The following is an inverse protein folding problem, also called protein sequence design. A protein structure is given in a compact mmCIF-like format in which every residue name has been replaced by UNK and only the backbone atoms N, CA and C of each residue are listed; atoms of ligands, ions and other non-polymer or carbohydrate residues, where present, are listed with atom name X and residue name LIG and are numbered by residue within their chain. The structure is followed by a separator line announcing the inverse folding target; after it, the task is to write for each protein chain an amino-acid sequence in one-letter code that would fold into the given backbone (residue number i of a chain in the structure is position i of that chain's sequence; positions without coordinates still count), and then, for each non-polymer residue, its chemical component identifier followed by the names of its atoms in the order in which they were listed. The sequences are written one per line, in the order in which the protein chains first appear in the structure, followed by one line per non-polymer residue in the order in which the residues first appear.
data_IF_750948322980
#
_entry.id   IF_750948322980
#
_cell.length_a   1.000
_cell.length_b   1.000
_cell.length_c   1.000
_cell.angle_alpha   90.00
_cell.angle_beta   90.00
_cell.angle_gamma   90.00
#
_symmetry.space_group_name_H-M   'P 1'
#
loop_
_entity.id
_entity.type
_entity.pdbx_description
1 polymer ?
#
# COMPACT_ATOMS: atom_id res chain seq x y z
N UNK A 1 18.38 14.62 0.47
CA UNK A 1 16.86 14.26 0.47
C UNK A 1 16.90 14.13 -1.39
N UNK A 2 15.87 12.95 -1.62
CA UNK A 2 15.82 12.69 -2.87
C UNK A 2 14.66 14.06 -2.90
N UNK A 3 14.65 14.78 -4.61
CA UNK A 3 13.65 15.87 -4.62
C UNK A 3 12.64 15.48 -5.55
N UNK A 4 11.28 15.56 -4.97
CA UNK A 4 10.78 15.26 -5.94
C UNK A 4 10.00 16.70 -6.33
N UNK A 5 9.96 17.11 -6.48
CA UNK A 5 9.66 18.74 -6.07
C UNK A 5 9.29 19.20 -7.94
N UNK A 6 8.07 19.15 -8.06
CA UNK A 6 7.14 19.17 -9.50
C UNK A 6 6.75 18.35 -9.79
N UNK A 7 6.94 16.95 -8.94
CA UNK A 7 6.18 15.79 -9.18
C UNK A 7 4.41 15.38 -9.03
N UNK A 8 3.87 14.83 -9.27
CA UNK A 8 2.70 14.17 -8.44
C UNK A 8 2.45 12.86 -7.98
N UNK A 9 2.18 12.56 -7.42
CA UNK A 9 2.08 11.12 -6.63
C UNK A 9 0.57 10.32 -6.38
N UNK A 10 -0.16 9.39 -7.04
CA UNK A 10 -1.71 9.32 -6.77
C UNK A 10 -1.12 8.09 -5.73
N UNK A 11 -1.80 8.22 -4.78
CA UNK A 11 -1.75 7.14 -3.55
C UNK A 11 -3.03 6.35 -2.91
N UNK A 12 -3.08 5.23 -3.10
CA UNK A 12 -4.24 4.73 -2.08
C UNK A 12 -4.36 4.21 -1.08
N UNK A 13 -5.62 4.13 -0.50
CA UNK A 13 -5.69 4.10 1.30
C UNK A 13 -4.92 4.92 1.90
N UNK A 14 -4.96 6.53 1.60
CA UNK A 14 -4.09 7.41 1.76
C UNK A 14 -4.73 8.34 3.32
N UNK A 15 -6.09 7.73 3.63
CA UNK A 15 -6.43 8.24 5.15
C UNK A 15 -5.79 8.07 6.41
N UNK A 16 -5.24 7.14 6.49
CA UNK A 16 -4.32 6.62 7.65
C UNK A 16 -3.50 5.76 7.74
N UNK A 17 -2.53 5.50 8.33
CA UNK A 17 -1.48 4.36 8.58
C UNK A 17 -0.15 4.82 7.62
N UNK A 18 0.16 3.29 6.55
CA UNK A 18 1.17 3.66 5.87
C UNK A 18 0.75 4.64 4.92
N UNK A 19 -0.17 4.50 4.10
CA UNK A 19 -0.95 5.91 2.57
C UNK A 19 -1.06 7.10 3.29
N UNK A 20 -1.02 7.15 4.59
CA UNK A 20 -1.30 8.54 5.18
C UNK A 20 0.56 9.33 5.27
N UNK A 21 1.49 8.22 5.70
CA UNK A 21 3.04 8.49 6.25
C UNK A 21 3.48 8.66 4.62
N UNK A 22 3.17 7.82 3.59
CA UNK A 22 3.39 8.01 2.34
C UNK A 22 3.49 9.35 1.55
N UNK A 23 1.87 9.36 1.95
CA UNK A 23 1.47 10.74 1.35
C UNK A 23 2.52 12.17 1.86
N UNK A 24 2.71 12.45 3.31
CA UNK A 24 3.12 13.40 3.98
C UNK A 24 4.89 13.22 3.82
N UNK A 25 5.49 12.02 3.66
CA UNK A 25 6.79 11.78 3.52
C UNK A 25 7.06 12.28 1.69
N UNK A 26 6.33 12.66 0.90
CA UNK A 26 6.23 12.47 -0.91
C UNK A 26 6.43 14.06 -0.81
N UNK A 27 4.87 14.20 -0.04
CA UNK A 27 4.77 16.05 0.06
C UNK A 27 5.82 16.82 0.62
N UNK A 28 6.50 16.59 1.35
CA UNK A 28 7.47 16.64 1.98
C UNK A 28 8.76 16.69 1.57
N UNK A 29 8.57 15.70 0.35
CA UNK A 29 10.38 15.87 -0.77
C UNK A 29 10.06 16.80 -1.92
N UNK A 30 8.94 17.26 -2.04
CA UNK A 30 8.23 18.12 -3.07
C UNK A 30 7.45 18.39 -3.84
N UNK A 31 7.11 16.66 -3.84
CA UNK A 31 5.78 16.20 -4.76
C UNK A 31 4.05 16.74 -4.47
N UNK A 32 3.08 17.09 -5.43
CA UNK A 32 1.72 17.26 -4.55
C UNK A 32 0.92 15.95 -4.56
N UNK A 33 0.11 15.22 -4.03
CA UNK A 33 -0.79 14.48 -3.83
C UNK A 33 -2.03 14.57 -4.51
N UNK A 34 -2.32 13.20 -4.97
CA UNK A 34 -3.55 12.89 -5.34
C UNK A 34 -3.89 11.69 -4.29
N UNK A 35 -4.93 11.79 -3.32
CA UNK A 35 -4.68 10.87 -2.27
C UNK A 35 -6.55 9.80 -2.30
N UNK A 36 -6.09 8.70 -2.13
CA UNK A 36 -7.38 8.15 -2.04
C UNK A 36 -7.93 7.55 -1.05
N UNK A 37 -9.00 6.93 -0.60
CA UNK A 37 -9.77 6.20 0.21
C UNK A 37 -10.96 6.11 -0.07
N UNK A 38 -11.17 4.57 1.52
CA UNK A 38 -12.86 4.37 0.92
C UNK A 38 -13.53 5.00 1.71
N UNK A 39 -13.11 5.62 2.56
CA UNK A 39 -13.46 5.79 4.00
C UNK A 39 -15.11 5.87 4.48
N UNK A 40 -15.09 4.43 4.21
CA UNK A 40 -16.59 3.58 4.68
C UNK A 40 -15.79 2.17 5.50
N UNK A 41 -17.03 1.18 5.81
CA UNK A 41 -16.68 0.20 6.43
C UNK A 41 -17.03 -0.53 6.15
N UNK A 42 -16.03 -1.75 5.62
CA UNK A 42 -16.41 -3.30 4.93
C UNK A 42 -16.56 -4.32 5.87
N UNK A 43 -17.88 -4.97 6.00
CA UNK A 43 -18.26 -5.60 6.81
C UNK A 43 -17.62 -6.56 7.24
N UNK A 44 -17.21 -7.54 6.62
CA UNK A 44 -16.07 -8.69 6.26
C UNK A 44 -15.01 -8.14 7.71
N UNK A 45 -14.30 -6.72 7.73
CA UNK A 45 -13.58 -6.53 8.39
C UNK A 45 -13.66 -6.10 9.70
N UNK A 46 -13.17 -6.82 11.11
CA UNK A 46 -13.77 -6.38 12.37
C UNK A 46 -13.11 -5.50 13.23
N UNK A 47 -12.20 -4.94 12.56
CA UNK A 47 -11.69 -3.44 12.83
C UNK A 47 -12.29 -2.17 12.48
N UNK A 48 -12.16 -0.76 12.95
CA UNK A 48 -12.81 0.34 12.20
C UNK A 48 -12.01 0.39 11.01
N UNK A 49 -12.47 0.60 10.08
CA UNK A 49 -12.03 1.62 8.56
C UNK A 49 -11.69 2.96 8.85
N UNK A 50 -10.73 3.75 7.72
CA UNK A 50 -10.70 4.79 7.98
C UNK A 50 -12.20 5.80 7.39
N UNK A 51 -12.12 6.47 7.85
CA UNK A 51 -13.21 8.03 7.99
C UNK A 51 -12.65 9.21 6.93
N UNK A 52 -14.22 9.78 6.71
CA UNK A 52 -13.34 11.07 5.97
C UNK A 52 -12.92 12.03 7.32
N UNK A 53 -13.12 12.04 8.24
CA UNK A 53 -12.31 12.75 9.13
C UNK A 53 -10.58 12.22 8.88
N UNK A 54 -10.25 11.42 9.19
CA UNK A 54 -8.87 10.88 8.44
C UNK A 54 -8.27 11.15 7.39
N UNK A 55 -9.27 11.06 6.68
CA UNK A 55 -8.78 11.94 5.44
C UNK A 55 -8.51 12.90 5.17
N UNK A 56 -9.53 13.66 6.05
CA UNK A 56 -9.27 15.55 6.07
C UNK A 56 -8.04 15.79 6.70
N UNK A 57 -7.58 14.69 8.12
CA UNK A 57 -6.57 15.00 8.58
C UNK A 57 -5.21 14.73 7.48
N UNK A 58 -5.29 14.00 6.86
CA UNK A 58 -4.27 13.92 5.72
C UNK A 58 -3.86 14.92 4.83
N UNK A 59 -5.24 15.54 4.51
CA UNK A 59 -5.08 16.81 3.52
C UNK A 59 -4.34 18.16 4.45
N UNK A 60 -4.50 17.51 5.99
CA UNK A 60 -3.80 18.83 6.17
C UNK A 60 -2.36 19.11 6.72
N UNK A 61 -2.17 17.83 7.00
CA UNK A 61 -0.98 17.35 7.61
C UNK A 61 0.17 17.41 5.80
N UNK A 62 -0.73 17.24 4.39
CA UNK A 62 0.19 17.70 3.07
C UNK A 62 0.31 18.96 2.89
N UNK A 63 -0.96 19.81 3.53
CA UNK A 63 -0.55 21.22 2.98
C UNK A 63 -0.35 21.75 4.08
N UNK A 64 0.36 21.38 5.20
CA UNK A 64 1.60 21.91 6.46
C UNK A 64 2.75 21.57 5.88
N UNK A 65 3.09 20.52 4.81
CA UNK A 65 4.24 20.56 4.20
C UNK A 65 4.47 22.01 3.19
N UNK A 66 3.55 22.69 2.86
CA UNK A 66 3.68 23.35 1.24
C UNK A 66 3.09 22.85 0.26
N UNK A 67 2.87 21.42 0.26
CA UNK A 67 2.76 20.77 -1.17
C UNK A 67 0.80 20.65 -1.20
N UNK A 68 0.52 20.54 -2.72
CA UNK A 68 -1.69 20.62 -2.60
C UNK A 68 -1.03 19.37 -2.84
N UNK A 69 -2.46 18.94 -2.73
CA UNK A 69 -3.52 17.35 -2.36
C UNK A 69 -4.70 17.93 -3.12
N UNK A 70 -5.06 16.57 -3.68
CA UNK A 70 -6.51 16.79 -4.12
C UNK A 70 -7.07 15.00 -3.54
N UNK A 71 -8.09 15.18 -2.29
CA UNK A 71 -8.65 13.77 -1.83
C UNK A 71 -9.37 13.29 -2.34
N UNK A 72 -10.07 12.14 -2.53
CA UNK A 72 -11.17 12.18 -2.80
C UNK A 72 -11.75 10.58 -2.01
N UNK A 73 -13.01 10.26 -1.93
CA UNK A 73 -13.71 8.96 -1.59
C UNK A 73 -13.31 8.46 -2.74
N UNK A 74 -12.64 6.76 -2.73
CA UNK A 74 -13.26 6.11 -3.99
C UNK A 74 -12.65 4.42 -3.42
N UNK A 75 -13.34 3.53 -4.15
CA UNK A 75 -13.18 2.00 -3.67
C UNK A 75 -12.15 1.63 -4.67
N UNK A 76 -11.08 0.72 -4.68
CA UNK A 76 -9.86 0.69 -4.90
C UNK A 76 -10.81 -0.79 -5.96
N UNK A 77 -12.23 -1.45 -5.20
CA UNK A 77 -12.66 -2.29 -5.91
C UNK A 77 -13.62 -1.70 -7.07
N UNK A 78 -13.90 -0.74 -7.03
CA UNK A 78 -14.86 0.03 -8.24
C UNK A 78 -13.75 0.69 -9.70
N UNK A 79 -13.34 0.18 -10.40
CA UNK A 79 -12.29 1.21 -11.31
C UNK A 79 -12.90 2.39 -11.86
N UNK A 80 -14.04 2.23 -11.97
CA UNK A 80 -14.93 3.73 -12.64
C UNK A 80 -14.65 4.95 -11.57
N UNK A 81 -15.09 4.48 -9.88
CA UNK A 81 -14.93 5.28 -8.85
C UNK A 81 -13.17 5.98 -8.80
N UNK A 82 -12.66 4.86 -9.22
CA UNK A 82 -11.14 5.08 -8.81
C UNK A 82 -10.71 6.23 -10.28
N UNK A 83 -10.74 5.53 -11.29
CA UNK A 83 -10.56 6.52 -12.49
C UNK A 83 -10.72 8.39 -12.42
N UNK A 84 -12.39 8.27 -11.91
CA UNK A 84 -12.93 9.44 -11.51
C UNK A 84 -11.90 10.01 -10.35
N UNK A 85 -11.19 9.81 -9.43
CA UNK A 85 -10.31 9.83 -8.40
C UNK A 85 -9.37 10.60 -8.51
N UNK A 86 -8.69 10.10 -9.69
CA UNK A 86 -7.62 10.14 -10.10
C UNK A 86 -7.63 11.47 -11.81
N UNK A 87 -8.89 11.02 -12.27
CA UNK A 87 -8.95 12.41 -13.31
C UNK A 87 -9.14 13.72 -12.37
N UNK A 88 -9.92 13.96 -11.23
CA UNK A 88 -10.20 14.77 -10.27
C UNK A 88 -8.95 15.61 -10.23
N UNK A 89 -7.95 14.55 -9.82
CA UNK A 89 -6.24 15.37 -9.34
C UNK A 89 -5.41 15.04 -10.79
N UNK A 90 -5.77 14.87 -11.62
CA UNK A 90 -4.84 15.22 -13.38
C UNK A 90 -5.29 16.65 -13.69
N UNK A 91 -6.78 16.65 -13.84
CA UNK A 91 -6.98 18.37 -13.93
C UNK A 91 -7.09 19.65 -12.91
N UNK A 92 -6.28 19.32 -11.82
CA UNK A 92 -5.77 19.66 -10.87
C UNK A 92 -4.15 20.17 -11.51
N UNK A 93 -3.42 18.86 -11.18
CA UNK A 93 -1.98 18.93 -11.71
C UNK A 93 -1.57 18.65 -12.51
N UNK A 94 -1.93 18.51 -13.71
CA UNK A 94 -1.77 18.00 -15.09
C UNK A 94 -0.54 16.92 -15.91
N UNK A 95 -0.29 16.23 -14.40
CA UNK A 95 0.22 15.55 -14.84
C UNK A 95 0.56 14.30 -13.37
N UNK A 96 1.18 12.88 -13.58
CA UNK A 96 1.08 12.11 -13.01
C UNK A 96 3.11 11.43 -13.17
N UNK A 97 3.58 11.09 -12.16
CA UNK A 97 4.75 10.38 -11.90
C UNK A 97 5.11 8.95 -11.20
N UNK A 98 4.09 9.47 -10.20
CA UNK A 98 4.47 8.09 -9.13
C UNK A 98 2.68 7.48 -8.25
N UNK A 99 2.73 6.67 -8.75
CA UNK A 99 1.73 5.49 -8.00
C UNK A 99 1.68 4.48 -6.81
N UNK A 100 1.55 4.68 -5.96
CA UNK A 100 1.25 4.16 -5.32
C UNK A 100 0.32 3.27 -4.41
N UNK A 101 0.39 2.05 -4.86
CA UNK A 101 -0.69 1.61 -4.28
C UNK A 101 -0.82 0.61 -3.06
N UNK A 102 -1.40 1.30 -2.22
CA UNK A 102 -1.44 0.86 -0.81
C UNK A 102 -2.62 0.71 -0.34
N UNK A 103 -3.69 0.33 -0.76
CA UNK A 103 -5.14 0.10 -0.37
C UNK A 103 -4.77 -1.41 0.41
N UNK A 104 -5.16 -1.92 1.28
CA UNK A 104 -5.69 -3.26 1.76
C UNK A 104 -6.26 -3.20 3.23
N UNK A 105 -6.53 -4.48 3.36
CA UNK A 105 -7.37 -4.81 4.69
C UNK A 105 -6.85 -6.35 5.02
N UNK A 106 -6.96 -6.52 6.10
CA UNK A 106 -6.41 -7.74 6.86
C UNK A 106 -7.45 -8.65 7.85
N UNK A 107 -8.37 -8.80 7.34
CA UNK A 107 -9.72 -9.45 8.22
C UNK A 107 -9.30 -10.75 8.63
N UNK A 108 -8.42 -10.79 9.92
CA UNK A 108 -8.47 -12.10 10.35
C UNK A 108 -9.00 -12.80 11.31
N UNK A 109 -9.49 -14.34 11.10
CA UNK A 109 -10.72 -14.83 11.71
C UNK A 109 -12.03 -14.73 10.98
N UNK A 110 -11.88 -14.06 10.02
CA UNK A 110 -13.62 -13.79 8.87
C UNK A 110 -13.46 -14.90 8.06
N UNK A 111 -14.63 -15.11 7.48
CA UNK A 111 -14.94 -16.31 6.85
C UNK A 111 -14.54 -16.23 4.98
N UNK A 112 -16.23 -16.63 4.39
CA UNK A 112 -15.78 -16.90 2.75
C UNK A 112 -15.85 -15.40 2.68
N UNK A 113 -16.66 -14.27 3.34
CA UNK A 113 -16.37 -13.18 2.83
C UNK A 113 -15.35 -12.29 2.59
N UNK A 114 -14.69 -12.82 4.07
CA UNK A 114 -13.40 -12.22 4.52
C UNK A 114 -12.48 -12.53 3.01
N UNK A 115 -12.45 -13.81 2.53
CA UNK A 115 -11.61 -14.32 1.34
C UNK A 115 -11.95 -13.07 0.08
N UNK A 116 -13.03 -12.92 -0.26
CA UNK A 116 -13.81 -12.60 -1.33
C UNK A 116 -13.01 -11.11 -1.13
N UNK A 117 -13.68 -10.32 -0.22
CA UNK A 117 -12.95 -8.75 0.15
C UNK A 117 -11.30 -8.70 0.02
N UNK A 118 -10.93 -9.64 0.67
CA UNK A 118 -9.09 -9.70 0.76
C UNK A 118 -8.70 -9.41 -0.70
N UNK A 119 -9.37 -10.68 -1.66
CA UNK A 119 -8.60 -10.64 -2.96
C UNK A 119 -9.88 -9.73 -3.64
N UNK A 120 -10.48 -8.88 -3.29
CA UNK A 120 -11.18 -7.86 -4.26
C UNK A 120 -10.34 -6.46 -4.02
N UNK A 121 -9.93 -6.48 -2.55
CA UNK A 121 -9.12 -4.89 -2.14
C UNK A 121 -7.61 -5.18 -2.29
N UNK A 122 -7.24 -5.96 -1.99
CA UNK A 122 -5.87 -6.50 -1.91
C UNK A 122 -4.94 -6.95 -3.16
N UNK A 123 -5.68 -7.47 -4.45
CA UNK A 123 -5.29 -7.56 -5.19
C UNK A 123 -6.13 -7.34 -6.42
N UNK A 124 -7.58 -7.41 -6.89
CA UNK A 124 -7.93 -6.83 -7.92
C UNK A 124 -8.00 -5.46 -7.52
N UNK A 125 -8.11 -4.89 -6.51
CA UNK A 125 -7.68 -3.10 -6.20
C UNK A 125 -6.45 -2.67 -6.54
N UNK A 126 -5.30 -3.13 -6.07
CA UNK A 126 -3.68 -3.41 -6.75
C UNK A 126 -4.12 -2.94 -8.23
N UNK A 127 -4.42 -4.15 -8.81
CA UNK A 127 -4.71 -4.36 -10.06
C UNK A 127 -5.38 -2.76 -11.07
N UNK A 128 -6.20 -2.36 -10.77
CA UNK A 128 -7.42 -1.96 -10.58
C UNK A 128 -6.52 -0.34 -10.33
N UNK A 129 -5.75 0.09 -9.17
CA UNK A 129 -4.82 1.40 -9.35
C UNK A 129 -4.05 1.14 -10.29
N UNK A 130 -3.55 0.55 -10.61
CA UNK A 130 -2.08 0.64 -11.80
C UNK A 130 -3.26 0.68 -13.10
N UNK A 131 -4.07 -0.05 -13.43
CA UNK A 131 -4.77 -0.08 -14.53
C UNK A 131 -5.07 1.58 -15.25
N UNK A 132 -5.97 2.18 -14.47
CA UNK A 132 -6.21 3.63 -14.16
C UNK A 132 -5.25 4.31 -14.53
N UNK A 133 -4.04 4.19 -14.08
CA UNK A 133 -2.88 5.18 -13.80
C UNK A 133 -2.20 5.04 -15.06
N UNK A 134 -1.70 3.97 -15.54
CA UNK A 134 -0.89 3.31 -16.18
C UNK A 134 -1.52 4.35 -17.97
N UNK A 135 -2.14 4.68 -18.39
CA UNK A 135 -2.23 5.34 -19.84
C UNK A 135 -2.07 6.49 -19.56
N UNK A 136 -2.12 7.03 -18.55
CA UNK A 136 -1.61 8.60 -18.39
C UNK A 136 -0.01 8.43 -18.51
N UNK A 137 0.46 7.16 -17.86
CA UNK A 137 2.04 7.49 -17.32
C UNK A 137 2.64 7.31 -19.55
N UNK A 138 2.15 6.35 -19.44
CA UNK A 138 2.51 6.08 -21.00
C UNK A 138 2.11 7.38 -22.11
N UNK A 139 1.15 7.82 -21.86
CA UNK A 139 1.10 8.95 -22.66
C UNK A 139 1.46 10.23 -22.50
N UNK A 140 2.19 10.09 -21.20
CA UNK A 140 2.65 11.63 -20.63
C UNK A 140 4.58 11.61 -21.54
N UNK A 141 4.74 9.85 -21.46
CA UNK A 141 6.05 9.61 -22.10
C UNK A 141 7.52 10.05 -20.94
N UNK A 142 7.29 10.76 -19.73
CA UNK A 142 8.14 11.02 -19.24
C UNK A 142 8.74 10.01 -18.21
N UNK A 143 8.13 8.49 -18.22
CA UNK A 143 8.72 7.42 -17.54
C UNK A 143 7.63 7.70 -16.39
N UNK A 144 8.11 6.93 -15.47
CA UNK A 144 7.34 6.45 -13.89
C UNK A 144 7.91 6.12 -13.04
N UNK A 145 7.31 5.70 -11.80
CA UNK A 145 7.40 4.77 -11.01
C UNK A 145 6.25 4.07 -9.88
N UNK A 146 5.83 2.89 -10.26
CA UNK A 146 4.70 2.50 -9.63
C UNK A 146 5.48 1.70 -8.47
N UNK A 147 4.62 2.00 -7.16
CA UNK A 147 5.35 1.26 -5.78
C UNK A 147 3.94 0.35 -5.28
N UNK A 148 3.58 -1.23 -5.45
CA UNK A 148 2.97 -1.88 -4.38
C UNK A 148 3.01 -2.33 -3.46
N UNK A 149 2.19 -2.11 -2.07
CA UNK A 149 2.48 -2.15 -1.41
C UNK A 149 1.94 -3.64 -0.88
N UNK A 150 2.81 -4.86 -0.87
CA UNK A 150 2.58 -6.06 -0.56
C UNK A 150 2.66 -6.76 0.81
N UNK A 151 3.57 -7.79 1.23
CA UNK A 151 3.42 -7.61 2.76
C UNK A 151 5.07 -8.95 2.81
N UNK A 152 5.58 -9.06 3.96
CA UNK A 152 6.52 -9.89 4.33
C UNK A 152 5.53 -11.93 3.53
N UNK A 153 3.99 -11.42 4.53
CA UNK A 153 2.97 -12.60 3.52
C UNK A 153 2.93 -13.27 2.52
N UNK A 154 3.56 -12.21 1.52
CA UNK A 154 3.98 -11.86 0.18
C UNK A 154 4.62 -12.61 -0.62
N UNK A 155 5.87 -13.13 0.45
CA UNK A 155 6.95 -13.75 0.30
C UNK A 155 7.15 -15.29 1.09
N UNK A 156 6.63 -15.06 2.26
CA UNK A 156 7.01 -16.41 2.94
C UNK A 156 5.19 -17.09 3.34
N UNK A 157 5.17 -18.12 3.98
CA UNK A 157 3.34 -18.65 4.42
C UNK A 157 3.22 -18.36 5.42
N UNK A 158 1.66 -17.26 5.49
CA UNK A 158 1.82 -16.30 6.89
C UNK A 158 0.41 -16.88 6.92
N UNK A 159 -0.12 -17.50 8.28
CA UNK A 159 -1.68 -17.32 8.37
C UNK A 159 -1.87 -18.49 9.55
N UNK A 160 -3.40 -17.93 9.90
CA UNK A 160 -3.92 -19.24 10.51
C UNK A 160 -4.58 -20.28 10.13
N UNK A 161 -4.66 -20.38 9.07
CA UNK A 161 -5.98 -21.33 7.81
C UNK A 161 -7.19 -21.28 8.23
N UNK A 162 -7.93 -19.48 8.68
CA UNK A 162 -9.17 -18.98 8.47
C UNK A 162 -8.48 -18.53 7.25
N UNK A 163 -10.11 -18.57 6.02
CA UNK A 163 -9.94 -18.22 5.11
C UNK A 163 -9.74 -16.28 4.65
N UNK A 164 -9.63 -15.63 5.33
CA UNK A 164 -8.90 -14.24 5.68
C UNK A 164 -7.52 -14.51 5.33
N UNK A 165 -6.92 -15.20 6.61
CA UNK A 165 -5.92 -15.15 6.32
C UNK A 165 -5.14 -16.13 5.45
N UNK A 166 -5.95 -16.88 4.81
CA UNK A 166 -5.04 -17.35 3.51
C UNK A 166 -5.43 -16.34 2.42
N UNK A 167 -6.43 -15.60 2.48
CA UNK A 167 -7.20 -14.90 1.35
C UNK A 167 -5.66 -14.25 1.33
N UNK A 168 -5.59 -13.16 2.27
CA UNK A 168 -4.04 -12.32 2.45
C UNK A 168 -2.79 -12.44 1.53
N UNK A 169 -2.42 -13.97 2.42
CA UNK A 169 -0.91 -14.93 1.94
C UNK A 169 -1.17 -14.81 0.26
N UNK A 170 -2.49 -15.35 -0.41
CA UNK A 170 -2.43 -15.51 -1.49
C UNK A 170 -2.43 -13.98 -2.25
N UNK A 171 -3.53 -13.20 -2.04
CA UNK A 171 -3.46 -11.87 -2.53
C UNK A 171 -2.27 -11.16 -2.56
N UNK A 172 -1.19 -11.43 -1.12
CA UNK A 172 0.28 -10.73 -1.13
C UNK A 172 1.20 -11.36 -1.86
N UNK A 173 1.19 -12.53 -2.36
CA UNK A 173 2.08 -13.21 -3.25
C UNK A 173 0.92 -13.13 -4.81
N UNK A 174 -0.08 -12.36 -5.21
CA UNK A 174 -0.03 -12.46 -6.02
C UNK A 174 0.21 -10.92 -6.58
N UNK A 175 0.18 -9.98 -5.85
CA UNK A 175 1.11 -9.00 -6.44
C UNK A 175 2.07 -8.93 -6.20
N UNK A 176 3.13 -9.67 -5.99
CA UNK A 176 4.30 -10.17 -6.70
C UNK A 176 4.25 -10.66 -7.86
N UNK A 177 3.45 -11.19 -8.57
CA UNK A 177 3.05 -11.54 -9.65
C UNK A 177 2.51 -10.46 -10.50
N UNK A 178 1.83 -9.51 -10.21
CA UNK A 178 1.41 -8.46 -10.76
C UNK A 178 2.76 -7.39 -11.57
N UNK A 179 3.58 -7.43 -9.88
CA UNK A 179 4.90 -6.16 -10.02
C UNK A 179 5.81 -6.97 -11.34
N UNK A 180 5.73 -7.90 -10.97
CA UNK A 180 6.60 -8.35 -12.23
C UNK A 180 5.94 -8.47 -13.65
N UNK A 181 5.06 -8.90 -14.11
CA UNK A 181 4.37 -8.55 -14.84
C UNK A 181 4.03 -6.99 -15.78
N UNK A 182 3.86 -5.97 -14.60
CA UNK A 182 3.91 -4.61 -15.13
C UNK A 182 5.30 -4.15 -15.06
N UNK A 183 5.88 -4.48 -14.32
CA UNK A 183 7.61 -4.25 -14.59
C UNK A 183 8.39 -4.78 -16.21
N UNK A 184 7.82 -5.57 -16.58
CA UNK A 184 8.27 -6.32 -18.01
C UNK A 184 7.25 -5.39 -19.10
N UNK A 185 5.99 -4.95 -18.65
CA UNK A 185 5.18 -4.31 -19.78
C UNK A 185 5.50 -2.89 -20.26
N UNK A 186 5.90 -2.32 -18.64
CA UNK A 186 6.07 -1.23 -18.50
C UNK A 186 7.57 -0.88 -18.77
N UNK A 187 8.57 -1.26 -18.80
CA UNK A 187 9.88 -0.87 -18.82
C UNK A 187 10.22 -0.35 -20.24
N UNK A 188 9.41 -0.68 -21.25
CA UNK A 188 10.04 0.23 -22.57
C UNK A 188 8.95 1.67 -22.39
N UNK A 189 8.55 1.87 -21.78
CA UNK A 189 8.08 2.97 -21.32
C UNK A 189 8.91 4.14 -20.38
N UNK A 190 9.99 3.58 -19.75
CA UNK A 190 10.42 3.91 -18.74
C UNK A 190 9.96 4.26 -17.16
N UNK A 191 8.99 3.55 -17.28
CA UNK A 191 8.66 2.82 -15.95
C UNK A 191 8.68 2.04 -15.42
N UNK A 192 9.02 1.62 -14.08
CA UNK A 192 9.56 1.18 -13.15
C UNK A 192 8.91 0.65 -12.26
N UNK A 193 8.38 -0.67 -11.74
CA UNK A 193 7.42 -1.21 -11.14
C UNK A 193 8.23 -2.36 -9.84
N UNK A 194 7.72 -2.10 -8.37
CA UNK A 194 8.75 -2.44 -7.39
C UNK A 194 8.06 -2.48 -6.59
N UNK A 195 7.52 -3.79 -5.73
CA UNK A 195 6.93 -4.03 -4.46
C UNK A 195 7.91 -3.91 -3.02
N UNK A 196 6.97 -3.64 -2.43
CA UNK A 196 6.88 -3.30 -1.00
C UNK A 196 6.76 -4.12 0.55
N UNK A 197 7.71 -5.14 1.07
CA UNK A 197 7.01 -6.35 1.76
C UNK A 197 7.16 -6.13 3.54
N UNK A 198 6.41 -4.55 3.57
CA UNK A 198 6.62 -4.56 5.61
C UNK A 198 6.24 -6.13 6.02
N UNK A 199 6.79 -5.60 7.18
CA UNK A 199 6.34 -6.97 8.93
C UNK A 199 5.31 -6.32 9.03
N UNK A 200 5.54 -6.83 10.72
CA UNK A 200 4.27 -5.64 11.33
C UNK A 200 4.42 -4.36 11.08
N UNK A 201 3.64 -3.36 10.88
CA UNK A 201 3.81 -1.73 10.76
C UNK A 201 2.70 -1.37 12.13
N UNK A 202 3.26 -0.26 12.72
CA UNK A 202 2.70 -0.07 13.83
C UNK A 202 1.42 1.46 13.00
N UNK A 203 0.25 0.68 13.04
CA UNK A 203 -0.97 0.96 12.14
C UNK A 203 -2.43 0.40 12.91
N UNK A 204 -3.51 1.57 12.46
CA UNK A 204 -4.86 0.76 13.26
C UNK A 204 -5.30 -0.59 12.12
N UNK A 205 -4.50 -1.17 11.36
CA UNK A 205 -4.56 -2.32 10.79
C UNK A 205 -4.51 -3.46 12.44
N UNK A 206 -3.00 -3.34 12.76
CA UNK A 206 -2.37 -4.18 13.74
C UNK A 206 -2.77 -3.91 14.85
N UNK A 207 -2.55 -2.74 15.32
CA UNK A 207 -3.07 -2.45 16.98
C UNK A 207 -4.40 -1.72 16.27
N UNK A 208 -5.25 -3.20 16.92
CA UNK A 208 -6.54 -3.13 17.29
C UNK A 208 -7.01 -3.94 18.19
N UNK A 209 -7.62 -4.11 18.56
CA UNK A 209 -8.01 -5.45 19.91
C UNK A 209 -8.44 -6.59 19.65
N UNK A 210 -9.05 -6.34 18.04
CA UNK A 210 -9.34 -7.98 17.52
C UNK A 210 -7.91 -8.46 16.87
N UNK A 211 -6.76 -7.92 16.16
CA UNK A 211 -5.60 -8.18 15.79
C UNK A 211 -4.80 -8.76 16.90
N UNK A 212 -4.96 -8.10 18.06
CA UNK A 212 -4.32 -8.72 19.81
C UNK A 212 -5.27 -9.80 20.07
N UNK A 213 -6.39 -9.81 20.14
CA UNK A 213 -7.37 -11.48 20.51
C UNK A 213 -6.65 -12.33 19.53
N UNK A 214 -6.79 -12.19 18.14
CA UNK A 214 -6.51 -13.19 17.22
C UNK A 214 -5.19 -13.81 17.49
N UNK A 215 -4.22 -12.38 17.62
CA UNK A 215 -2.49 -13.44 17.91
C UNK A 215 -2.45 -14.04 19.03
N UNK A 216 -3.28 -13.39 20.16
CA UNK A 216 -2.84 -13.98 21.45
C UNK A 216 -3.62 -15.65 21.76
N UNK A 217 -4.82 -16.21 20.56
CA UNK A 217 -5.27 -17.37 20.59
C UNK A 217 -4.36 -18.34 19.59
N UNK A 218 -3.83 -17.69 18.13
CA UNK A 218 -2.75 -18.12 17.54
C UNK A 218 -1.69 -18.96 18.25
N UNK A 219 -1.06 -17.89 19.22
CA UNK A 219 0.31 -18.23 20.54
C UNK A 219 -0.74 -19.33 21.07
N UNK A 220 -1.36 -19.28 22.22
CA UNK A 220 -2.07 -20.50 22.42
C UNK A 220 -2.48 -22.06 22.15
N UNK A 221 -3.17 -21.63 21.07
CA UNK A 221 -3.67 -22.97 20.57
C UNK A 221 -2.87 -23.66 19.58
N UNK A 222 -1.42 -23.10 19.58
CA UNK A 222 -0.32 -23.67 18.01
C UNK A 222 0.43 -24.42 18.43
N UNK A 223 -0.16 -25.94 18.12
CA UNK A 223 1.39 -26.66 18.49
C UNK A 223 2.79 -26.45 18.08
N UNK A 224 3.36 -25.36 17.49
CA UNK A 224 3.82 -24.74 17.21
C UNK A 224 3.65 -23.17 16.55
N UNK A 225 4.26 -22.10 17.85
CA UNK A 225 3.61 -21.06 17.61
C UNK A 225 4.53 -20.45 16.42
N UNK A 226 3.75 -19.60 15.75
CA UNK A 226 4.44 -18.82 14.79
C UNK A 226 5.68 -18.20 15.39
N UNK A 227 7.05 -17.89 14.93
CA UNK A 227 7.97 -17.59 15.54
C UNK A 227 7.93 -15.89 15.22
N UNK A 228 7.28 -15.23 15.38
CA UNK A 228 6.75 -13.46 14.94
C UNK A 228 7.50 -13.05 15.76
N UNK A 229 8.84 -13.14 16.14
CA UNK A 229 9.67 -12.25 16.37
C UNK A 229 10.83 -11.78 14.85
N UNK A 230 11.12 -10.43 14.72
CA UNK A 230 11.87 -10.18 13.69
C UNK A 230 13.89 -10.23 14.10
N UNK A 231 14.78 -10.51 12.86
CA UNK A 231 15.71 -10.97 13.36
C UNK A 231 16.26 -9.82 13.67
N UNK A 232 16.09 -8.51 13.58
CA UNK A 232 16.42 -7.28 14.35
C UNK A 232 15.97 -7.43 15.91
N UNK A 233 16.57 -6.00 16.93
CA UNK A 233 15.82 -6.26 17.70
C UNK A 233 14.41 -5.13 17.94
N UNK A 234 13.47 -5.41 17.16
CA UNK A 234 12.64 -4.48 16.75
C UNK A 234 11.35 -5.52 16.47
N UNK A 235 10.16 -4.50 17.33
CA UNK A 235 8.99 -5.98 17.54
C UNK A 235 7.95 -5.17 16.24
N UNK A 236 8.10 -4.03 15.95
CA UNK A 236 7.35 -3.82 14.80
C UNK A 236 8.03 -2.32 13.87
N UNK A 237 7.52 -2.30 12.90
CA UNK A 237 7.65 -0.39 12.35
C UNK A 237 6.89 0.30 12.69
N UNK A 238 7.85 1.29 12.08
CA UNK A 238 6.64 2.84 11.97
C UNK A 238 6.29 2.49 10.59
N UNK A 239 5.00 3.51 10.08
CA UNK A 239 4.86 3.75 9.22
C UNK A 239 5.73 4.82 8.35
N UNK A 240 6.39 5.44 8.59
CA UNK A 240 7.67 6.11 8.48
C UNK A 240 8.25 5.74 7.92
N UNK A 241 9.07 4.36 8.10
CA UNK A 241 9.87 3.40 7.86
C UNK A 241 9.99 2.99 6.34
N UNK A 242 8.54 2.61 6.41
CA UNK A 242 7.66 1.92 4.68
C UNK A 242 7.73 3.78 3.94
N UNK A 243 7.49 4.46 4.68
CA UNK A 243 7.09 5.71 3.91
C UNK A 243 8.70 6.21 3.39
N UNK A 244 9.69 5.78 4.06
CA UNK A 244 10.76 6.15 3.18
C UNK A 244 11.50 5.47 2.71
N UNK A 245 10.95 4.14 2.37
CA UNK A 245 11.41 2.95 1.35
C UNK A 245 10.82 3.37 -0.13
N UNK A 246 9.47 3.35 -0.09
CA UNK A 246 8.67 4.32 -1.15
C UNK A 246 9.32 5.48 -1.68
N UNK A 247 9.39 6.80 -0.81
CA UNK A 247 10.19 7.69 -1.72
C UNK A 247 11.72 7.15 -1.85
N UNK A 248 12.36 6.68 -1.10
CA UNK A 248 13.66 5.78 -2.09
C UNK A 248 13.67 5.38 -3.26
N UNK A 249 12.66 4.28 -3.53
CA UNK A 249 12.02 3.93 -4.57
C UNK A 249 12.28 4.81 -6.01
N UNK A 250 10.58 6.12 -5.47
CA UNK A 250 10.41 6.86 -6.34
C UNK A 250 11.04 7.51 -7.00
N UNK A 251 12.15 7.47 -6.44
CA UNK A 251 13.23 9.17 -6.59
C UNK A 251 14.48 8.20 -7.79
N UNK A 252 15.18 9.16 -8.36
CA UNK A 252 16.11 9.01 -8.87
C UNK A 252 17.42 8.64 -8.48
N UNK A 253 17.32 8.43 -7.64
CA UNK A 253 18.49 7.24 -6.95
C UNK A 253 18.07 5.70 -6.90
N UNK A 254 16.64 5.56 -7.28
CA UNK A 254 16.51 4.24 -7.78
C UNK A 254 16.06 3.99 -8.90
N UNK A 255 16.45 4.87 -9.81
CA UNK A 255 16.18 5.11 -11.61
C UNK A 255 16.15 3.97 -12.24
N UNK A 256 16.98 3.10 -12.30
CA UNK A 256 17.39 1.65 -12.20
C UNK A 256 16.86 0.42 -11.84
N UNK A 257 16.14 0.62 -10.77
CA UNK A 257 15.51 -0.49 -10.11
C UNK A 257 13.94 -0.78 -10.48
N UNK A 258 13.84 -1.86 -11.16
CA UNK A 258 12.42 -2.69 -11.51
C UNK A 258 12.23 -4.29 -11.59
N UNK A 259 11.42 -4.16 -11.19
CA UNK A 259 10.94 -5.81 -11.11
C UNK A 259 11.56 -6.12 -9.40
N UNK A 260 11.76 -5.87 -8.72
CA UNK A 260 11.94 -5.91 -7.35
C UNK A 260 10.93 -6.00 -5.85
N UNK A 261 11.19 -6.87 -4.88
CA UNK A 261 10.69 -7.21 -4.11
C UNK A 261 11.60 -6.71 -3.02
N UNK A 262 11.20 -5.51 -2.27
CA UNK A 262 11.88 -5.09 -1.19
C UNK A 262 11.63 -5.33 0.08
N UNK A 263 11.80 -6.75 0.74
CA UNK A 263 11.97 -6.44 2.04
C UNK A 263 12.12 -5.40 2.76
N UNK A 264 10.60 -4.78 3.74
CA UNK A 264 10.88 -3.61 5.12
C UNK A 264 10.44 -4.25 6.25
N UNK A 265 11.64 -5.32 6.38
CA UNK A 265 10.81 -6.35 7.78
C UNK A 265 11.51 -6.73 8.59
N UNK A 266 12.97 -6.35 9.18
CA UNK A 266 13.67 -6.45 10.27
C UNK A 266 14.29 -7.52 10.03
N UNK A 267 14.36 -8.17 9.00
CA UNK A 267 14.95 -9.68 8.42
C UNK A 267 13.79 -10.18 8.81
N UNK A 268 12.75 -10.58 9.02
CA UNK A 268 11.41 -11.49 9.36
C UNK A 268 11.44 -12.48 8.05
N UNK A 269 11.65 -12.43 7.02
CA UNK A 269 11.52 -13.63 5.79
C UNK A 269 12.78 -13.76 5.71
N UNK A 270 13.89 -13.72 6.05
CA UNK A 270 15.42 -14.58 6.37
C UNK A 270 15.48 -15.56 7.92
N UNK A 271 14.89 -15.24 8.56
CA UNK A 271 14.30 -15.49 9.48
C UNK A 271 14.98 -17.51 9.59
N UNK A 272 15.67 -18.32 10.18
CA UNK A 272 15.47 -19.41 9.90
C UNK A 272 15.39 -20.32 11.50
#
# INVERSE_FOLDING_TARGET
MASLAGKVAFITGAARGQGRAEAVRLASDGANIIAVDICDQIASVPYPLATADDLAATVKLVEDTGARIVAREADVRDQTSLAGALQAGLDEFGRLDVVVANAGIAPMEAGADGWRDVIDVNLTGVHNTVEVAMPRLIEQGDGGSIVLISSAAGLVGIGGGDPGSLGYTAAKHGVVGLMRAYANHLAPHSIRVNSIHPSGVNTPMIDNDHTRQWLANVIAHSERPPDMGNAMPVQVLEAEDIAAAVAWLVSDQARYITGVTLPVDEGYVNKR
#
